data_IF_586027194071
#
_entry.id   IF_586027194071
#
_cell.length_a   1.000
_cell.length_b   1.000
_cell.length_c   1.000
_cell.angle_alpha   90.00
_cell.angle_beta   90.00
_cell.angle_gamma   90.00
#
_symmetry.space_group_name_H-M   'P 1'
#
loop_
_entity.id
_entity.type
_entity.pdbx_description
1 polymer ?
#
# COMPACT_ATOMS: atom_id res chain seq x y z
N UNK A 1 0.32 -22.40 2.96
CA UNK A 1 2.05 -21.61 2.75
C UNK A 1 1.47 -20.34 2.90
N UNK A 2 2.63 -20.07 3.36
CA UNK A 2 2.72 -18.78 3.54
C UNK A 2 3.90 -18.24 2.57
N UNK A 3 3.97 -16.90 2.03
CA UNK A 3 4.73 -16.34 1.11
C UNK A 3 5.47 -15.50 1.42
N UNK A 4 5.12 -14.69 2.79
CA UNK A 4 5.94 -13.06 3.01
C UNK A 4 7.08 -12.99 2.75
N UNK A 5 7.79 -11.87 2.56
CA UNK A 5 9.29 -11.40 2.39
C UNK A 5 9.31 -10.11 3.24
N UNK A 6 10.55 -10.47 3.99
CA UNK A 6 10.94 -9.31 5.09
C UNK A 6 11.21 -8.26 3.93
N UNK A 7 11.06 -6.59 4.49
CA UNK A 7 11.07 -5.97 3.94
C UNK A 7 12.66 -5.25 4.37
N UNK A 8 12.78 -5.46 6.10
CA UNK A 8 13.84 -5.26 7.16
C UNK A 8 13.26 -6.58 8.41
N UNK A 9 13.89 -6.38 9.20
CA UNK A 9 14.14 -7.51 10.00
C UNK A 9 13.01 -6.85 10.77
N UNK A 10 11.88 -6.56 11.24
CA UNK A 10 10.55 -5.63 11.53
C UNK A 10 9.46 -5.26 10.67
N UNK A 11 9.82 -5.31 9.26
CA UNK A 11 8.61 -5.05 8.33
C UNK A 11 8.65 -6.29 7.41
N UNK A 12 7.26 -6.72 7.45
CA UNK A 12 7.08 -7.46 6.25
C UNK A 12 6.19 -7.03 5.09
N UNK A 13 6.51 -7.97 4.04
CA UNK A 13 5.83 -7.87 2.77
C UNK A 13 4.81 -9.24 2.82
N UNK A 14 3.37 -8.33 2.80
CA UNK A 14 2.43 -9.84 2.98
C UNK A 14 1.63 -9.55 1.16
N UNK A 15 2.00 -9.12 0.59
CA UNK A 15 0.93 -9.09 -0.65
C UNK A 15 0.90 -10.18 -1.45
N UNK A 16 0.42 -10.24 -2.83
CA UNK A 16 0.35 -11.63 -3.66
C UNK A 16 0.18 -10.73 -5.23
N UNK A 17 0.38 -11.68 -6.25
CA UNK A 17 0.29 -11.33 -7.48
C UNK A 17 -0.72 -12.31 -8.03
N UNK A 18 -1.82 -11.68 -8.87
CA UNK A 18 -2.80 -12.10 -9.70
C UNK A 18 -1.92 -12.53 -10.94
N UNK A 19 -2.43 -13.60 -11.63
CA UNK A 19 -1.65 -13.45 -12.94
C UNK A 19 -2.93 -14.14 -13.48
N UNK A 20 -4.16 -14.20 -13.52
CA UNK A 20 -5.54 -14.59 -13.82
C UNK A 20 -6.39 -13.52 -14.43
N UNK A 21 -6.03 -12.46 -14.20
CA UNK A 21 -6.82 -11.48 -14.60
C UNK A 21 -6.44 -10.39 -15.29
N UNK A 22 -6.94 -10.63 -16.58
CA UNK A 22 -7.42 -10.28 -17.65
C UNK A 22 -7.55 -8.82 -18.47
N UNK A 23 -7.97 -7.84 -17.08
CA UNK A 23 -8.86 -6.56 -17.30
C UNK A 23 -8.35 -5.59 -15.97
N UNK A 24 -7.76 -4.89 -15.63
CA UNK A 24 -7.55 -4.04 -14.70
C UNK A 24 -8.69 -3.58 -14.58
N UNK A 25 -9.48 -3.74 -13.68
CA UNK A 25 -10.81 -2.46 -13.36
C UNK A 25 -11.57 -2.52 -14.72
N UNK A 26 -11.80 -3.54 -15.04
CA UNK A 26 -12.43 -4.20 -16.39
C UNK A 26 -12.11 -3.25 -17.48
N UNK A 27 -10.95 -2.41 -17.66
CA UNK A 27 -10.46 -1.72 -18.59
C UNK A 27 -9.50 -2.35 -19.12
N UNK A 28 -7.92 -1.99 -18.01
CA UNK A 28 -6.93 -2.25 -18.73
C UNK A 28 -6.27 -3.56 -18.42
N UNK A 29 -5.69 -3.85 -19.97
CA UNK A 29 -5.42 -5.55 -20.27
C UNK A 29 -4.05 -5.22 -19.19
N UNK A 30 -4.05 -6.44 -18.79
CA UNK A 30 -2.80 -6.97 -17.94
C UNK A 30 -2.07 -8.29 -18.01
N UNK A 31 -1.48 -8.45 -19.21
CA UNK A 31 -1.31 -9.68 -19.50
C UNK A 31 0.11 -10.21 -18.79
N UNK A 32 0.83 -9.04 -18.06
CA UNK A 32 2.06 -9.37 -17.25
C UNK A 32 1.33 -10.21 -15.34
N UNK A 33 -0.14 -9.68 -15.72
CA UNK A 33 -0.96 -10.15 -14.23
C UNK A 33 -0.70 -8.54 -13.72
N UNK A 34 -0.60 -8.54 -12.45
CA UNK A 34 -0.47 -7.12 -11.09
C UNK A 34 -0.17 -8.15 -9.82
N UNK A 35 0.43 -7.40 -8.76
CA UNK A 35 0.71 -7.30 -7.63
C UNK A 35 -0.08 -6.77 -6.86
N UNK A 36 -0.74 -7.25 -5.75
CA UNK A 36 -1.51 -6.30 -4.31
C UNK A 36 -0.76 -6.56 -3.60
N UNK A 37 -0.02 -5.23 -2.78
CA UNK A 37 1.04 -5.01 -2.15
C UNK A 37 0.30 -4.37 -0.70
N UNK A 38 0.68 -5.39 0.70
CA UNK A 38 -0.01 -4.96 1.44
C UNK A 38 1.85 -5.12 2.74
N UNK A 39 1.86 -4.09 3.62
CA UNK A 39 2.84 -4.21 4.36
C UNK A 39 2.44 -4.64 6.06
N UNK A 40 3.35 -5.15 6.56
CA UNK A 40 3.12 -5.26 8.11
C UNK A 40 4.61 -4.26 9.01
N UNK A 41 3.86 -3.92 9.79
CA UNK A 41 5.07 -3.30 10.61
C UNK A 41 4.83 -3.97 11.75
N UNK A 42 6.44 -4.56 12.81
CA UNK A 42 6.00 -5.06 13.93
C UNK A 42 6.77 -4.57 14.92
N UNK A 43 6.24 -3.95 15.92
CA UNK A 43 6.97 -3.44 17.30
C UNK A 43 6.19 -3.39 18.47
N UNK A 44 6.29 -3.06 19.29
CA UNK A 44 5.45 -2.49 20.51
C UNK A 44 3.75 -2.86 20.11
N UNK A 45 3.31 -2.06 19.26
CA UNK A 45 2.38 -2.07 18.47
C UNK A 45 2.42 -3.09 17.09
N UNK A 46 1.13 -3.21 16.73
CA UNK A 46 1.47 -3.75 14.90
C UNK A 46 0.64 -3.17 13.76
N UNK A 47 1.18 -2.71 13.66
CA UNK A 47 0.57 -1.78 11.88
C UNK A 47 0.59 -2.13 10.45
N UNK A 48 -0.50 -2.69 10.04
CA UNK A 48 -1.11 -3.06 8.94
C UNK A 48 -1.02 -2.03 7.57
N UNK A 49 -0.65 -1.84 6.89
CA UNK A 49 -0.52 -0.81 5.49
C UNK A 49 -1.61 -1.24 4.97
N UNK A 50 -2.28 -0.80 4.44
CA UNK A 50 -3.66 -1.65 3.50
C UNK A 50 -3.20 -3.16 3.12
N UNK A 51 -3.93 -3.47 2.38
CA UNK A 51 -4.82 -4.58 2.41
C UNK A 51 -4.86 -5.54 0.49
N UNK A 52 -5.04 -6.17 0.11
CA UNK A 52 -5.87 -7.06 -0.92
C UNK A 52 -6.80 -7.00 -1.39
N UNK A 53 -6.77 -7.29 -2.82
CA UNK A 53 -7.78 -7.50 -3.79
C UNK A 53 -8.39 -8.91 -3.17
N UNK A 54 -9.73 -9.30 -3.57
CA UNK A 54 -10.30 -10.70 -2.98
C UNK A 54 -9.75 -11.93 -3.53
N UNK A 55 -9.30 -11.77 -4.92
CA UNK A 55 -8.55 -12.40 -5.63
C UNK A 55 -7.48 -13.39 -5.02
N UNK A 56 -6.76 -12.68 -4.18
CA UNK A 56 -5.67 -13.32 -3.58
C UNK A 56 -5.44 -13.25 -2.12
N UNK A 57 -6.75 -13.12 -1.57
CA UNK A 57 -7.25 -12.81 0.02
C UNK A 57 -6.72 -14.09 0.58
N UNK A 58 -6.90 -15.05 0.23
CA UNK A 58 -6.03 -16.52 1.29
C UNK A 58 -4.63 -16.50 1.72
N UNK A 59 -3.92 -15.74 0.32
CA UNK A 59 -2.91 -15.73 0.34
C UNK A 59 -2.29 -14.81 1.62
N UNK A 60 -2.30 -13.60 1.24
CA UNK A 60 -2.55 -12.64 2.54
C UNK A 60 -3.29 -12.76 3.86
N UNK A 61 -3.65 -13.59 4.19
CA UNK A 61 -4.26 -13.75 5.20
C UNK A 61 -3.20 -15.16 5.97
N UNK A 62 -3.23 -16.32 5.23
CA UNK A 62 -1.86 -16.75 5.58
C UNK A 62 -0.57 -15.83 5.67
N UNK A 63 -0.13 -15.00 5.06
CA UNK A 63 0.96 -14.29 5.36
C UNK A 63 0.63 -13.41 6.45
N UNK A 64 -0.36 -12.70 6.71
CA UNK A 64 -0.37 -11.65 7.92
C UNK A 64 -0.61 -12.61 9.36
N UNK A 65 -1.02 -13.74 9.59
CA UNK A 65 -0.85 -14.84 10.16
C UNK A 65 0.23 -15.26 10.94
N UNK A 66 1.05 -15.57 9.88
CA UNK A 66 2.08 -15.95 10.16
C UNK A 66 3.25 -14.79 10.65
N UNK A 67 3.00 -13.73 10.12
CA UNK A 67 3.92 -12.57 10.20
C UNK A 67 3.49 -12.10 11.80
N UNK A 68 2.20 -12.46 12.10
CA UNK A 68 1.90 -11.84 13.56
C UNK A 68 2.34 -12.42 14.54
N UNK A 69 2.07 -14.55 14.18
CA UNK A 69 2.24 -15.11 15.22
C UNK A 69 1.46 -14.84 16.40
N UNK A 70 1.70 -14.80 17.59
CA UNK A 70 1.04 -14.66 18.72
C UNK A 70 0.08 -13.31 19.17
N UNK A 71 0.61 -12.67 17.72
CA UNK A 71 0.73 -11.04 18.49
C UNK A 71 -0.76 -10.41 17.80
N UNK A 72 -1.11 -9.31 18.83
CA UNK A 72 -2.44 -8.65 18.53
C UNK A 72 -2.10 -7.91 16.45
N UNK A 73 -3.42 -7.61 15.79
CA UNK A 73 -3.20 -6.82 15.21
C UNK A 73 -4.05 -5.32 15.73
N UNK A 74 -2.87 -4.38 16.05
CA UNK A 74 -3.43 -3.16 16.62
C UNK A 74 -3.67 -2.14 15.84
N UNK A 75 -3.60 -1.68 14.78
CA UNK A 75 -3.22 -0.96 13.34
C UNK A 75 -4.10 -1.59 12.05
N UNK A 76 -4.81 -1.29 11.50
CA UNK A 76 -5.11 -0.82 10.34
C UNK A 76 -4.54 0.57 9.41
N UNK A 77 -3.80 1.23 8.98
CA UNK A 77 -4.16 2.14 8.18
C UNK A 77 -4.38 1.97 6.12
N UNK A 78 -5.51 2.72 5.94
CA UNK A 78 -6.20 2.62 5.00
C UNK A 78 -5.79 3.79 4.11
N UNK A 79 -4.49 3.37 3.30
CA UNK A 79 -4.09 4.98 2.57
C UNK A 79 -4.92 5.00 1.40
N UNK A 80 -5.66 4.08 0.83
CA UNK A 80 -6.36 4.14 -0.54
C UNK A 80 -7.69 2.80 -0.43
N UNK A 81 -8.96 3.73 -0.32
CA UNK A 81 -10.15 2.32 -0.41
C UNK A 81 -10.74 1.92 -1.51
N UNK A 82 -9.83 1.95 -2.70
CA UNK A 82 -10.00 1.02 -3.77
C UNK A 82 -10.64 -0.17 -3.75
N UNK A 83 -11.28 -1.38 -4.32
CA UNK A 83 -11.65 -2.24 -4.09
C UNK A 83 -10.17 -3.48 -3.59
N UNK A 84 -9.57 -3.48 -4.80
CA UNK A 84 -7.86 -4.55 -4.67
C UNK A 84 -7.25 -4.04 -3.79
N UNK A 85 -7.26 -2.72 -2.72
CA UNK A 85 -6.47 -2.55 -1.57
C UNK A 85 -7.51 -2.81 -0.83
N UNK A 86 -8.84 -2.63 -0.56
CA UNK A 86 -10.34 -3.25 0.97
C UNK A 86 -10.72 -4.20 0.59
N UNK A 87 -10.84 -4.94 -0.29
CA UNK A 87 -12.23 -6.01 -0.09
C UNK A 87 -11.84 -7.16 0.89
N UNK A 88 -10.94 -7.63 1.26
CA UNK A 88 -10.25 -7.78 2.58
C UNK A 88 -10.65 -7.41 3.90
N UNK A 89 -11.05 -6.27 3.87
CA UNK A 89 -11.38 -5.44 5.16
C UNK A 89 -12.26 -6.04 6.10
N UNK A 90 -13.75 -5.74 5.56
CA UNK A 90 -14.26 -6.78 6.40
C UNK A 90 -14.14 -8.23 6.89
N UNK A 91 -13.51 -9.19 6.69
CA UNK A 91 -13.15 -9.88 7.16
C UNK A 91 -11.57 -9.75 7.49
N UNK A 92 -10.90 -8.64 7.79
CA UNK A 92 -10.16 -8.61 8.54
C UNK A 92 -10.23 -8.11 9.95
N UNK A 93 -11.53 -7.59 9.86
CA UNK A 93 -12.19 -6.67 11.15
C UNK A 93 -13.00 -7.85 11.64
N UNK A 94 -13.24 -8.73 11.13
CA UNK A 94 -14.40 -10.28 12.06
C UNK A 94 -12.74 -10.78 12.48
N UNK A 95 -11.71 -11.05 12.01
CA UNK A 95 -10.63 -11.45 12.20
C UNK A 95 -10.17 -11.32 13.41
N UNK A 96 -9.92 -9.54 13.07
CA UNK A 96 -8.67 -9.11 14.14
C UNK A 96 -10.12 -8.36 15.04
N UNK A 97 -11.41 -8.59 15.61
CA UNK A 97 -12.27 -7.55 16.36
C UNK A 97 -11.67 -6.42 17.29
N UNK A 98 -10.37 -6.15 17.65
CA UNK A 98 -10.08 -5.18 18.16
C UNK A 98 -9.45 -4.19 17.39
N UNK A 99 -8.92 -4.10 16.51
CA UNK A 99 -8.08 -3.60 15.22
C UNK A 99 -8.84 -2.62 15.02
N UNK A 100 -7.80 -1.33 15.40
CA UNK A 100 -8.43 0.03 14.92
C UNK A 100 -7.70 0.91 13.47
N UNK A 101 -9.17 1.20 12.95
CA UNK A 101 -8.58 1.47 11.49
C UNK A 101 -8.39 2.78 11.19
N UNK A 102 -7.31 2.84 10.82
CA UNK A 102 -6.82 4.18 10.45
C UNK A 102 -6.49 5.25 9.19
N UNK A 103 -7.30 6.56 8.91
CA UNK A 103 -8.13 6.91 7.56
C UNK A 103 -8.23 8.29 7.78
N UNK A 104 -8.75 9.14 7.28
CA UNK A 104 -8.81 10.23 6.84
C UNK A 104 -10.43 10.02 6.76
N UNK A 105 -11.20 11.28 7.16
CA UNK A 105 -12.62 11.50 7.38
C UNK A 105 -13.35 10.82 6.08
N UNK A 106 -12.80 11.05 4.96
CA UNK A 106 -13.54 10.18 3.68
C UNK A 106 -13.36 8.85 3.57
N UNK A 107 -12.24 8.57 4.07
CA UNK A 107 -12.08 6.69 3.98
C UNK A 107 -13.00 6.31 4.39
N UNK A 108 -13.31 7.12 6.05
CA UNK A 108 -14.42 6.60 6.59
C UNK A 108 -16.00 6.58 6.26
N UNK A 109 -16.51 7.51 5.30
CA UNK A 109 -17.18 7.75 4.66
C UNK A 109 -17.36 6.83 3.35
N UNK A 110 -15.93 6.64 2.43
CA UNK A 110 -15.99 5.36 2.16
C UNK A 110 -16.33 3.95 2.20
N UNK A 111 -15.66 3.47 4.01
CA UNK A 111 -15.88 2.29 4.53
C UNK A 111 -17.38 1.96 4.46
N UNK A 112 -18.37 3.04 5.12
CA UNK A 112 -19.67 2.97 5.32
C UNK A 112 -20.81 2.77 3.95
N UNK A 113 -20.16 3.53 2.86
CA UNK A 113 -20.79 3.29 1.39
C UNK A 113 -20.16 2.03 0.55
N UNK A 114 -19.54 1.06 0.95
CA UNK A 114 -19.13 0.35 0.65
C UNK A 114 -19.63 -1.56 1.27
N UNK A 115 -19.40 -0.70 2.61
CA UNK A 115 -19.20 -2.19 3.93
C UNK A 115 -20.70 -1.48 4.65
N UNK A 116 -21.01 -2.94 5.30
CA UNK A 116 -22.49 -2.85 5.94
C UNK A 116 -21.86 -3.44 7.45
N UNK A 117 -20.61 -3.55 7.89
CA UNK A 117 -20.60 -3.66 9.25
C UNK A 117 -20.02 -2.76 9.93
N UNK A 118 -20.24 -2.70 11.26
CA UNK A 118 -19.95 -1.55 12.21
C UNK A 118 -18.25 -1.12 12.38
N UNK A 119 -18.41 0.09 12.47
CA UNK A 119 -16.93 0.70 12.56
C UNK A 119 -17.02 1.52 13.82
N UNK A 120 -18.08 1.75 14.75
CA UNK A 120 -18.26 2.63 15.71
C UNK A 120 -17.01 1.95 16.38
N UNK A 121 -16.63 3.41 17.14
CA UNK A 121 -15.63 2.99 18.48
C UNK A 121 -14.13 2.17 17.76
N UNK A 122 -13.95 2.30 16.11
CA UNK A 122 -13.11 1.73 15.44
C UNK A 122 -11.85 2.14 14.92
N UNK A 123 -12.25 3.62 14.63
CA UNK A 123 -12.02 4.25 14.14
C UNK A 123 -10.76 5.43 14.87
N UNK A 124 -9.15 5.48 14.10
CA UNK A 124 -8.65 6.36 14.25
C UNK A 124 -8.46 7.98 12.88
N UNK A 125 -9.45 8.64 13.16
CA UNK A 125 -9.02 9.79 12.09
C UNK A 125 -8.08 10.62 11.69
N UNK A 126 -7.19 10.25 11.41
CA UNK A 126 -5.63 11.64 10.61
C UNK A 126 -6.07 12.69 9.56
N UNK A 127 -5.26 13.17 10.25
CA UNK A 127 -5.10 14.43 9.43
C UNK A 127 -3.78 15.06 8.78
N UNK A 128 -3.58 15.58 7.55
CA UNK A 128 -2.20 16.06 7.32
C UNK A 128 -1.27 16.66 8.61
N UNK A 129 -0.08 15.75 8.16
CA UNK A 129 1.26 15.82 9.19
C UNK A 129 0.41 15.22 10.61
N UNK A 130 -0.73 14.68 10.74
CA UNK A 130 -0.28 13.97 11.91
C UNK A 130 0.24 12.94 12.19
N UNK A 131 0.05 12.14 13.15
CA UNK A 131 1.38 11.25 13.59
C UNK A 131 0.73 9.86 14.30
N UNK A 132 1.01 8.76 14.21
CA UNK A 132 0.86 7.44 15.08
C UNK A 132 2.31 6.75 15.32
N UNK A 133 2.18 6.65 17.00
CA UNK A 133 3.67 5.75 17.40
C UNK A 133 3.43 4.69 17.62
N UNK A 134 3.76 3.56 17.21
CA UNK A 134 4.21 2.01 17.72
C UNK A 134 4.93 1.63 18.58
N UNK A 135 5.45 2.62 18.79
CA UNK A 135 6.60 1.99 19.86
C UNK A 135 8.11 2.89 19.05
N UNK A 136 9.33 2.28 18.88
CA UNK A 136 9.86 2.56 18.21
C UNK A 136 9.95 3.26 16.53
N UNK A 137 9.00 2.83 15.88
CA UNK A 137 8.31 3.59 14.70
C UNK A 137 7.49 4.53 14.52
N UNK A 138 7.93 5.47 13.90
CA UNK A 138 6.76 6.55 14.06
C UNK A 138 5.79 7.03 12.57
N UNK A 139 4.81 7.14 12.13
CA UNK A 139 4.40 7.68 11.07
C UNK A 139 3.22 8.66 10.79
N UNK A 140 3.82 9.43 9.75
CA UNK A 140 3.27 10.65 9.74
C UNK A 140 2.34 10.60 8.31
N UNK A 141 1.13 11.40 8.70
CA UNK A 141 0.10 10.85 7.36
C UNK A 141 0.60 12.29 6.78
N UNK A 142 0.15 11.97 5.28
CA UNK A 142 -0.46 12.87 4.17
C UNK A 142 -0.74 12.72 3.39
N UNK A 143 -2.05 14.02 3.26
CA UNK A 143 -3.10 13.62 1.95
C UNK A 143 -2.80 13.52 1.07
N UNK A 144 -3.12 13.07 -0.21
CA UNK A 144 -2.63 12.89 -1.46
C UNK A 144 -4.00 13.19 -2.35
N UNK A 145 -5.01 13.85 -2.13
CA UNK A 145 -6.34 14.09 -2.60
C UNK A 145 -6.44 13.59 -4.47
N UNK A 146 -7.37 12.80 -5.00
CA UNK A 146 -6.84 12.66 -6.61
C UNK A 146 -5.62 12.06 -6.98
N UNK A 147 -5.05 11.08 -6.04
CA UNK A 147 -3.87 10.51 -6.22
C UNK A 147 -4.21 8.85 -6.22
N UNK A 148 -5.14 8.40 -6.91
CA UNK A 148 -6.17 9.15 -7.95
C UNK A 148 -7.24 9.07 -7.24
N UNK A 149 -7.82 8.69 -6.17
CA UNK A 149 -9.04 9.02 -5.82
C UNK A 149 -8.77 10.04 -4.77
N UNK A 150 -10.26 10.93 -3.86
CA UNK A 150 -10.53 11.80 -3.72
C UNK A 150 -10.16 11.69 -1.80
N UNK A 151 -9.88 10.26 -1.47
CA UNK A 151 -9.20 9.86 -0.05
C UNK A 151 -8.40 9.76 0.04
N UNK A 152 -7.27 9.92 -1.11
CA UNK A 152 -5.97 9.23 -1.09
C UNK A 152 -5.11 9.52 0.49
N UNK A 153 -4.61 8.81 0.79
CA UNK A 153 -3.20 9.39 1.60
C UNK A 153 -1.99 8.76 1.61
N UNK A 154 -0.90 9.07 1.99
CA UNK A 154 0.15 8.48 1.78
C UNK A 154 0.89 8.86 3.13
N UNK A 155 1.83 7.49 3.72
CA UNK A 155 1.92 7.15 4.90
C UNK A 155 3.81 7.38 5.28
N UNK A 156 4.26 8.10 5.64
CA UNK A 156 5.73 7.98 5.49
C UNK A 156 5.88 7.53 7.51
N UNK A 157 6.99 6.49 6.87
CA UNK A 157 7.74 6.29 8.35
C UNK A 157 8.94 6.49 8.75
N UNK A 158 9.27 6.79 9.76
CA UNK A 158 10.41 7.85 10.00
C UNK A 158 11.46 7.01 10.24
N UNK A 159 11.15 5.83 10.80
CA UNK A 159 12.85 5.18 11.86
C UNK A 159 13.73 4.61 10.30
N UNK A 160 12.80 4.25 9.41
CA UNK A 160 13.81 3.70 7.98
C UNK A 160 13.14 4.13 6.94
N UNK A 161 12.80 5.79 6.86
CA UNK A 161 12.45 6.17 5.72
C UNK A 161 11.79 5.75 4.70
N UNK A 162 10.52 5.48 5.22
CA UNK A 162 9.62 4.37 4.64
C UNK A 162 8.47 5.54 4.01
N UNK A 163 8.30 5.34 2.51
CA UNK A 163 7.04 5.83 2.28
C UNK A 163 5.93 4.86 1.11
N UNK A 164 5.19 4.44 2.40
CA UNK A 164 4.09 3.96 1.56
C UNK A 164 2.84 4.97 0.99
N UNK A 165 3.04 4.31 -0.40
CA UNK A 165 2.67 5.40 -1.45
C UNK A 165 1.21 5.23 -1.90
N UNK A 166 0.61 4.61 -1.50
CA UNK A 166 -0.71 4.12 -2.53
C UNK A 166 0.19 3.88 -3.46
N UNK A 167 -0.88 4.02 -4.57
CA UNK A 167 -0.94 4.05 -5.97
C UNK A 167 0.56 4.52 -6.82
N UNK A 168 0.33 5.70 -5.97
CA UNK A 168 1.64 6.56 -6.17
C UNK A 168 2.93 5.57 -6.30
N UNK A 169 3.90 5.49 -7.88
CA UNK A 169 4.91 4.78 -7.92
C UNK A 169 4.73 3.41 -8.62
N UNK A 170 3.42 3.25 -8.61
CA UNK A 170 3.03 1.34 -8.83
C UNK A 170 3.38 1.29 -10.18
N UNK A 171 3.33 0.23 -10.08
CA UNK A 171 3.30 -0.41 -12.13
C UNK A 171 2.19 -1.36 -11.62
N UNK A 172 1.84 -1.46 -13.11
CA UNK A 172 1.51 -2.64 -13.40
C UNK A 172 2.53 -3.99 -13.54
N UNK A 173 2.31 -5.36 -13.86
CA UNK A 173 2.95 -6.55 -13.93
C UNK A 173 3.22 -7.31 -12.42
N UNK A 174 2.67 -8.55 -12.30
CA UNK A 174 3.05 -9.44 -11.18
C UNK A 174 4.33 -9.65 -10.99
N UNK A 175 4.73 -10.07 -9.34
CA UNK A 175 6.05 -10.04 -8.99
C UNK A 175 6.44 -11.59 -8.92
N UNK A 176 7.75 -12.04 -9.20
CA UNK A 176 7.76 -13.16 -9.58
C UNK A 176 8.93 -13.55 -8.34
N UNK A 177 8.46 -13.23 -6.89
CA UNK A 177 9.27 -14.05 -5.85
C UNK A 177 9.89 -12.97 -5.27
N UNK A 178 10.49 -12.14 -6.38
CA UNK A 178 11.72 -10.93 -5.45
C UNK A 178 10.23 -9.74 -5.89
N UNK A 179 10.67 -8.66 -4.69
CA UNK A 179 10.02 -7.69 -4.21
C UNK A 179 10.72 -6.45 -4.01
N UNK A 180 11.95 -6.61 -4.58
CA UNK A 180 12.37 -5.26 -4.59
C UNK A 180 12.82 -5.06 -6.28
N UNK A 181 12.71 -3.17 -6.86
CA UNK A 181 13.34 -3.16 -7.74
C UNK A 181 14.72 -3.99 -8.83
N UNK A 182 15.28 -3.33 -7.69
CA UNK A 182 16.75 -3.91 -8.07
C UNK A 182 17.38 -5.50 -7.94
N UNK A 183 16.06 -6.28 -7.40
CA UNK A 183 16.06 -7.54 -8.01
C UNK A 183 16.11 -7.87 -9.63
N UNK A 184 15.29 -6.92 -10.07
CA UNK A 184 15.18 -7.09 -11.70
C UNK A 184 16.07 -6.55 -12.87
N UNK A 185 16.40 -6.34 -14.02
CA UNK A 185 16.50 -5.49 -14.68
C UNK A 185 15.30 -4.71 -14.54
N UNK A 186 15.30 -3.72 -13.96
CA UNK A 186 13.98 -2.70 -13.68
C UNK A 186 13.84 -1.76 -15.03
N UNK A 187 15.24 -1.29 -15.52
CA UNK A 187 15.38 -0.36 -16.34
C UNK A 187 15.09 -0.95 -17.45
N UNK A 188 14.64 -2.31 -17.59
CA UNK A 188 14.33 -3.02 -19.57
C UNK A 188 13.34 -3.63 -19.10
N UNK A 189 13.18 -4.42 -18.00
CA UNK A 189 11.40 -4.97 -17.70
C UNK A 189 10.06 -3.91 -17.36
N UNK A 190 10.81 -2.86 -16.54
CA UNK A 190 9.51 -2.28 -16.25
C UNK A 190 8.93 -0.87 -17.08
N UNK A 191 9.74 -0.47 -17.28
CA UNK A 191 9.44 0.99 -18.41
C UNK A 191 8.10 1.07 -18.85
N UNK A 192 7.69 -0.41 -19.42
CA UNK A 192 6.45 -0.27 -20.12
C UNK A 192 5.35 -0.01 -19.46
N UNK A 193 5.64 -1.17 -18.03
CA UNK A 193 4.38 -0.73 -17.36
C UNK A 193 3.90 -0.30 -16.56
N UNK A 194 5.46 0.84 -15.51
CA UNK A 194 5.22 1.63 -15.14
C UNK A 194 4.52 2.97 -16.08
N UNK A 195 4.70 3.32 -17.42
CA UNK A 195 4.45 4.54 -17.92
C UNK A 195 2.99 4.05 -18.48
N UNK A 196 2.28 2.28 -18.48
CA UNK A 196 1.42 2.32 -18.73
C UNK A 196 0.32 2.54 -17.43
N UNK A 197 0.53 1.85 -16.28
CA UNK A 197 0.41 2.43 -14.73
C UNK A 197 -0.15 3.66 -14.59
N UNK A 198 1.15 4.33 -14.94
CA UNK A 198 0.80 6.27 -14.86
C UNK A 198 -0.19 6.54 -15.75
N UNK A 199 -0.16 6.48 -16.81
CA UNK A 199 -0.99 6.84 -17.47
C UNK A 199 -2.94 6.83 -17.47
N UNK A 200 -2.65 5.23 -17.50
CA UNK A 200 -4.03 4.82 -17.16
C UNK A 200 -4.59 5.27 -15.70
N UNK A 201 -4.17 5.66 -14.60
CA UNK A 201 -4.35 5.45 -13.41
C UNK A 201 -4.25 6.78 -12.37
N UNK A 202 -2.71 7.81 -13.00
CA UNK A 202 -2.68 8.45 -11.80
C UNK A 202 -2.63 9.97 -13.00
N UNK A 203 -2.10 9.24 -14.51
CA UNK A 203 -1.58 10.32 -15.15
C UNK A 203 -2.75 11.94 -15.54
N UNK A 204 -4.27 11.39 -15.74
CA UNK A 204 -5.07 12.43 -15.45
C UNK A 204 -5.17 13.17 -14.24
N UNK A 205 -4.81 12.67 -13.39
CA UNK A 205 -4.97 14.09 -12.06
C UNK A 205 -3.13 14.41 -12.09
N UNK A 206 -2.51 14.87 -13.05
CA UNK A 206 -0.93 15.83 -13.24
C UNK A 206 -0.92 16.78 -12.43
N UNK A 207 -2.02 17.90 -12.05
CA UNK A 207 -1.53 18.92 -10.95
C UNK A 207 -1.44 18.16 -9.62
N UNK A 208 -2.14 17.27 -9.32
CA UNK A 208 -2.67 16.75 -8.28
C UNK A 208 -1.36 16.05 -7.61
N UNK A 209 -0.71 14.89 -8.70
CA UNK A 209 0.61 14.17 -8.59
C UNK A 209 1.59 14.80 -8.34
N UNK A 210 1.66 16.36 -9.36
CA UNK A 210 2.99 17.25 -9.04
C UNK A 210 2.68 17.78 -7.27
N UNK A 211 1.56 17.85 -7.16
CA UNK A 211 1.45 18.44 -5.65
C UNK A 211 2.04 17.31 -4.88
N UNK A 212 1.67 16.57 -5.09
CA UNK A 212 2.57 15.14 -3.88
C UNK A 212 4.09 15.00 -4.34
N UNK A 213 4.32 14.66 -5.38
CA UNK A 213 5.91 14.91 -5.77
C UNK A 213 6.66 16.52 -5.02
N UNK A 214 6.04 17.47 -4.91
CA UNK A 214 6.58 18.54 -4.21
C UNK A 214 6.75 17.94 -2.49
N UNK A 215 5.44 17.62 -2.33
CA UNK A 215 5.53 17.29 -0.79
C UNK A 215 6.33 15.72 -0.59
N UNK A 216 6.78 14.55 -1.33
CA UNK A 216 7.42 13.79 -0.74
C UNK A 216 8.90 14.80 -1.08
N UNK A 217 9.38 15.25 -2.07
CA UNK A 217 10.40 15.78 -1.95
C UNK A 217 11.23 16.62 -0.34
N UNK A 218 10.71 16.59 0.37
CA UNK A 218 10.68 17.24 1.76
C UNK A 218 11.25 16.14 2.60
N UNK A 219 10.99 14.72 2.23
CA UNK A 219 10.94 13.76 3.04
C UNK A 219 12.39 13.00 2.56
N UNK A 220 12.97 12.57 3.31
CA UNK A 220 14.15 11.78 3.37
C UNK A 220 14.08 9.85 3.01
N UNK A 221 13.74 10.28 1.59
CA UNK A 221 12.93 8.37 1.22
C UNK A 221 13.95 7.48 1.36
N UNK A 222 14.42 6.12 1.98
CA UNK A 222 15.04 5.39 1.48
C UNK A 222 14.22 4.25 0.60
N UNK A 223 13.10 4.12 1.08
CA UNK A 223 12.16 3.13 0.39
C UNK A 223 10.88 3.76 0.11
N UNK A 224 10.62 3.47 -1.15
CA UNK A 224 8.90 4.22 -1.89
C UNK A 224 8.11 2.43 -1.44
N UNK A 225 7.56 2.15 -1.16
CA UNK A 225 6.40 1.23 -0.71
C UNK A 225 4.94 1.10 -1.31
N UNK A 226 4.92 0.82 -2.84
CA UNK A 226 3.56 1.11 -3.28
C UNK A 226 2.83 0.02 -3.49
N UNK A 227 1.31 0.02 -3.63
CA UNK A 227 0.44 -0.97 -3.34
C UNK A 227 0.24 -1.71 -4.96
N UNK A 228 1.28 -1.83 -5.81
CA UNK A 228 1.50 -2.35 -6.79
C UNK A 228 3.07 -2.04 -7.35
N UNK A 229 2.99 -3.43 -8.24
CA UNK A 229 4.58 -3.88 -8.70
C UNK A 229 5.75 -3.84 -7.21
N UNK A 230 7.32 -3.34 -8.06
CA UNK A 230 8.35 -3.75 -6.62
C UNK A 230 8.47 -2.39 -5.79
N UNK A 231 8.85 -2.58 -4.59
CA UNK A 231 9.45 -1.83 -3.58
C UNK A 231 10.55 -1.11 -4.35
N UNK A 232 10.67 0.14 -4.51
CA UNK A 232 11.91 1.13 -4.59
C UNK A 232 12.83 1.07 -3.05
N UNK A 233 13.92 0.73 -3.34
CA UNK A 233 15.07 1.02 -2.50
C UNK A 233 16.21 1.87 -3.35
N UNK A 234 17.53 1.92 -2.60
CA UNK A 234 18.26 3.13 -2.97
C UNK A 234 18.30 4.35 -4.05
N UNK A 235 19.05 4.67 -3.98
CA UNK A 235 19.01 6.40 -4.69
C UNK A 235 18.35 6.13 -5.79
N UNK A 236 19.00 5.31 -6.95
CA UNK A 236 19.35 4.93 -8.20
C UNK A 236 17.53 4.64 -8.76
N UNK A 237 17.24 3.58 -7.86
CA UNK A 237 15.86 3.26 -8.41
C UNK A 237 14.33 3.92 -7.74
N UNK A 238 15.16 4.89 -7.06
CA UNK A 238 13.81 5.91 -6.69
C UNK A 238 14.02 6.97 -7.36
N UNK A 239 14.77 7.76 -7.68
CA UNK A 239 15.04 8.40 -8.74
C UNK A 239 14.26 8.01 -10.13
N UNK A 240 14.81 6.91 -10.39
CA UNK A 240 14.19 6.02 -11.87
C UNK A 240 12.90 6.55 -11.85
N UNK A 241 12.18 5.81 -10.89
CA UNK A 241 10.40 5.75 -11.19
C UNK A 241 10.10 7.06 -10.40
N UNK A 242 10.75 7.74 -9.93
CA UNK A 242 9.55 9.61 -9.97
C UNK A 242 9.93 9.92 -11.32
N UNK A 243 11.51 9.57 -12.28
CA UNK A 243 11.35 10.33 -13.64
C UNK A 243 10.30 9.99 -14.45
N UNK A 244 9.63 8.54 -14.06
CA UNK A 244 8.70 7.82 -15.09
C UNK A 244 7.16 8.54 -14.81
#
# INVERSE_FOLDING_TARGET
MYQQRNVLDNVFYLGSSDRRLNLFENAFPVPNGVSYNSYLVVDEKTVLLDMVDKSVSKAFFENLEHALGERKLDYVVINHMEPDHTATLEELVYRYPEVTIVGNAKTFTFIKQFFTFDITNKTLEVKEGATLSSGQHTFSFYMAPMVHWPEVMVTYEHEHKMLFSADAFGTFGALSGNIFADEYDYKTEWPAEARRYYSNIVGKYGPQTLALLKKAANLDIAYICPLHGPIWREKEGISWIIDK
#
